data_IF_533253830927
#
_entry.id   IF_533253830927
#
_cell.length_a   1.000
_cell.length_b   1.000
_cell.length_c   1.000
_cell.angle_alpha   90.00
_cell.angle_beta   90.00
_cell.angle_gamma   90.00
#
_symmetry.space_group_name_H-M   'P 1'
#
loop_
_entity.id
_entity.type
_entity.pdbx_description
1 polymer ?
#
# COMPACT_ATOMS: atom_id res chain seq x y z
N UNK A 1 40.87 36.17 -14.75
CA UNK A 1 39.33 36.93 -15.18
C UNK A 1 38.42 35.54 -14.62
N UNK A 2 37.87 34.99 -13.58
CA UNK A 2 38.04 34.13 -13.07
C UNK A 2 36.14 34.11 -13.40
N UNK A 3 35.62 33.33 -14.40
CA UNK A 3 34.03 32.94 -15.06
C UNK A 3 33.53 32.27 -13.81
N UNK A 4 33.14 32.63 -13.06
CA UNK A 4 31.94 31.56 -12.18
C UNK A 4 30.86 30.91 -12.87
N UNK A 5 30.85 29.91 -12.92
CA UNK A 5 30.08 28.52 -13.64
C UNK A 5 28.76 28.95 -12.35
N UNK A 6 27.82 29.63 -13.27
CA UNK A 6 26.22 30.28 -12.75
C UNK A 6 25.82 28.97 -12.99
N UNK A 7 26.06 28.14 -13.91
CA UNK A 7 25.00 27.04 -13.88
C UNK A 7 25.32 25.86 -12.54
N UNK A 8 26.60 26.16 -11.74
CA UNK A 8 26.56 25.76 -10.81
C UNK A 8 25.80 26.03 -9.38
N UNK A 9 25.53 27.38 -9.44
CA UNK A 9 24.59 28.01 -8.71
C UNK A 9 23.04 27.59 -8.59
N UNK A 10 22.78 27.60 -10.04
CA UNK A 10 21.59 27.57 -10.59
C UNK A 10 21.27 26.05 -10.54
N UNK A 11 21.79 24.61 -10.21
CA UNK A 11 21.81 23.19 -10.04
C UNK A 11 21.68 22.93 -7.93
N UNK A 12 22.44 23.83 -7.64
CA UNK A 12 22.79 23.48 -6.27
C UNK A 12 21.03 24.47 -5.86
N UNK A 13 20.61 25.56 -6.24
CA UNK A 13 19.28 26.68 -5.36
C UNK A 13 18.00 25.43 -6.06
N UNK A 14 18.15 24.78 -7.30
CA UNK A 14 16.78 23.82 -7.27
C UNK A 14 16.84 22.72 -6.88
N UNK A 15 18.11 22.12 -5.99
CA UNK A 15 18.32 21.23 -5.71
C UNK A 15 17.62 21.15 -4.15
N UNK A 16 18.15 22.23 -3.53
CA UNK A 16 17.34 22.86 -1.89
C UNK A 16 16.54 23.35 -2.13
N UNK A 17 15.48 23.95 -3.07
CA UNK A 17 14.43 23.91 -3.21
C UNK A 17 13.41 22.48 -3.01
N UNK A 18 13.73 21.77 -4.12
CA UNK A 18 13.43 20.38 -4.22
C UNK A 18 13.58 19.99 -2.88
N UNK A 19 14.63 19.74 -2.00
CA UNK A 19 14.82 19.01 -0.75
C UNK A 19 13.97 19.54 0.06
N UNK A 20 13.41 20.96 -0.32
CA UNK A 20 12.59 22.00 0.89
C UNK A 20 11.14 21.52 0.69
N UNK A 21 10.79 21.59 -0.49
CA UNK A 21 9.54 20.85 -0.90
C UNK A 21 9.47 19.66 -0.39
N UNK A 22 10.40 18.50 -0.44
CA UNK A 22 10.06 17.22 0.40
C UNK A 22 10.27 16.96 1.41
N UNK A 23 10.80 18.03 2.23
CA UNK A 23 10.52 17.79 3.77
C UNK A 23 9.45 18.71 4.37
N UNK A 24 8.60 19.44 3.70
CA UNK A 24 7.70 20.00 3.93
C UNK A 24 6.55 19.32 3.82
N UNK A 25 6.39 18.73 2.53
CA UNK A 25 5.42 17.38 1.90
C UNK A 25 5.56 16.40 3.12
N UNK A 26 6.14 15.70 3.61
CA UNK A 26 7.26 15.08 4.76
C UNK A 26 6.22 15.22 5.58
N UNK A 27 6.12 16.27 5.86
CA UNK A 27 5.90 16.93 7.16
C UNK A 27 3.95 17.14 7.39
N UNK A 28 3.53 17.26 6.10
CA UNK A 28 2.04 17.38 5.90
C UNK A 28 1.22 15.88 5.77
N UNK A 29 2.45 14.45 5.25
CA UNK A 29 1.92 13.25 5.33
C UNK A 29 1.60 12.56 6.57
N UNK A 30 0.55 12.47 7.37
CA UNK A 30 -0.33 11.99 8.42
C UNK A 30 -1.45 11.15 7.61
N UNK A 31 -1.13 9.42 8.26
CA UNK A 31 -1.97 8.74 7.69
C UNK A 31 -3.14 8.98 9.35
N UNK A 32 -4.24 9.47 9.22
CA UNK A 32 -5.07 9.90 10.11
C UNK A 32 -5.98 8.99 10.36
N UNK A 33 -6.32 8.48 11.61
CA UNK A 33 -7.36 7.12 12.08
C UNK A 33 -8.22 8.10 13.41
N UNK A 34 -9.34 7.02 13.46
CA UNK A 34 -10.13 7.03 14.68
C UNK A 34 -10.57 5.48 14.52
N UNK A 35 -10.38 5.03 15.98
CA UNK A 35 -11.28 3.69 16.49
C UNK A 35 -12.75 3.86 16.66
N UNK A 36 -13.71 2.75 15.98
CA UNK A 36 -14.99 2.43 16.24
C UNK A 36 -14.91 1.53 17.18
N UNK A 37 -14.20 0.94 17.24
CA UNK A 37 -14.41 -0.65 18.40
C UNK A 37 -13.02 -0.65 19.38
N UNK A 38 -13.14 -0.72 20.08
CA UNK A 38 -12.13 -1.70 21.11
C UNK A 38 -10.93 -2.11 20.37
N UNK A 39 -9.88 -1.67 19.87
CA UNK A 39 -8.50 -2.32 19.29
C UNK A 39 -7.51 -1.62 19.42
N UNK A 40 -6.51 -2.58 19.07
CA UNK A 40 -4.92 -1.79 19.18
C UNK A 40 -5.02 -0.48 18.27
N UNK A 41 -4.32 0.33 18.33
CA UNK A 41 -3.83 1.28 17.59
C UNK A 41 -2.71 1.17 16.67
N UNK A 42 -3.08 1.31 15.19
CA UNK A 42 -1.44 1.14 14.20
C UNK A 42 -0.27 1.62 14.49
N UNK A 43 0.83 1.00 13.91
CA UNK A 43 1.94 1.44 14.78
C UNK A 43 2.81 0.94 13.39
N UNK A 44 3.46 1.56 14.12
CA UNK A 44 4.61 0.85 13.00
C UNK A 44 6.00 0.24 13.94
N UNK A 45 6.68 -1.21 14.08
CA UNK A 45 6.76 -1.60 14.56
C UNK A 45 8.63 -1.13 15.06
N UNK A 46 9.07 -0.47 13.84
CA UNK A 46 10.27 0.00 14.20
C UNK A 46 10.49 1.71 13.18
N UNK A 47 10.94 2.60 13.40
CA UNK A 47 10.54 4.31 13.08
C UNK A 47 10.64 4.04 11.11
N UNK A 48 11.62 2.76 10.65
CA UNK A 48 12.27 3.30 9.47
C UNK A 48 11.19 1.87 8.50
N UNK A 49 9.97 1.31 9.11
CA UNK A 49 9.86 0.14 8.88
C UNK A 49 8.73 0.70 7.78
N UNK A 50 8.27 0.51 6.80
CA UNK A 50 7.22 0.48 5.51
C UNK A 50 5.74 0.08 6.00
N UNK A 51 5.67 -0.51 6.46
CA UNK A 51 4.45 -1.08 7.18
C UNK A 51 4.05 -0.61 8.10
N UNK A 52 3.09 -0.46 8.62
CA UNK A 52 2.15 -0.28 9.40
C UNK A 52 1.41 -1.10 10.12
N UNK A 53 1.68 -1.61 11.14
CA UNK A 53 0.77 -3.20 11.80
C UNK A 53 -0.73 -2.54 11.87
N UNK A 54 -1.44 -3.75 11.11
CA UNK A 54 -3.01 -3.17 12.25
C UNK A 54 -3.37 -4.74 12.99
N UNK A 55 -4.34 -4.48 13.70
CA UNK A 55 -4.48 -5.47 14.47
C UNK A 55 -6.06 -5.82 14.76
N UNK A 56 -6.54 -7.21 14.95
CA UNK A 56 -7.98 -7.98 14.90
C UNK A 56 -8.22 -6.92 16.43
N UNK A 57 -10.00 -6.38 16.37
CA UNK A 57 -10.64 -5.99 17.51
C UNK A 57 -10.54 -6.93 18.78
N UNK A 58 -10.53 -6.45 20.10
CA UNK A 58 -10.72 -7.06 21.03
C UNK A 58 -11.96 -7.93 20.85
N UNK A 59 -13.02 -7.36 20.63
CA UNK A 59 -14.40 -7.73 20.37
C UNK A 59 -14.56 -8.71 19.30
N UNK A 60 -13.37 -9.32 18.25
CA UNK A 60 -13.67 -10.48 17.43
C UNK A 60 -13.29 -11.51 18.16
N UNK A 61 -14.86 -12.99 17.75
CA UNK A 61 -14.58 -13.97 17.91
C UNK A 61 -13.59 -14.77 16.82
N UNK A 62 -12.66 -15.37 18.38
CA UNK A 62 -11.79 -16.65 17.89
C UNK A 62 -12.51 -17.54 16.35
N UNK A 63 -11.80 -17.43 14.62
CA UNK A 63 -12.10 -17.82 13.65
C UNK A 63 -11.45 -18.82 13.59
N UNK A 64 -11.65 -19.98 12.95
CA UNK A 64 -11.31 -20.73 11.89
C UNK A 64 -11.29 -20.54 10.40
N UNK A 65 -10.54 -20.48 9.21
CA UNK A 65 -10.67 -20.66 7.85
C UNK A 65 -9.81 -21.48 7.59
N UNK A 66 -11.08 -22.44 7.44
CA UNK A 66 -10.53 -23.62 6.14
C UNK A 66 -9.85 -23.36 5.17
N UNK A 67 -8.48 -24.94 4.66
CA UNK A 67 -7.34 -24.73 3.04
C UNK A 67 -8.85 -24.07 2.44
N UNK A 68 -8.31 -22.90 1.43
CA UNK A 68 -8.92 -22.03 -0.01
C UNK A 68 -10.33 -21.47 0.88
N UNK A 69 -10.68 -21.33 2.12
CA UNK A 69 -11.43 -20.83 2.68
C UNK A 69 -11.27 -19.27 2.94
N UNK A 70 -11.94 -17.94 2.95
CA UNK A 70 -11.66 -16.69 3.63
C UNK A 70 -12.25 -15.84 4.63
N UNK A 71 -11.72 -14.67 4.84
CA UNK A 71 -12.33 -13.89 6.09
C UNK A 71 -12.42 -12.82 5.85
N UNK A 72 -13.52 -11.84 5.76
CA UNK A 72 -13.66 -10.43 5.96
C UNK A 72 -13.79 -10.44 7.30
N UNK A 73 -13.05 -9.52 7.79
CA UNK A 73 -12.77 -8.83 9.05
C UNK A 73 -12.91 -7.12 9.38
N UNK A 74 -13.87 -6.86 10.18
CA UNK A 74 -14.46 -5.46 10.66
C UNK A 74 -12.92 -5.26 11.20
N UNK A 75 -11.89 -4.19 10.46
CA UNK A 75 -11.05 -3.90 11.80
C UNK A 75 -11.23 -3.20 13.27
N UNK A 76 -12.78 -2.44 13.11
CA UNK A 76 -13.03 -1.09 14.06
C UNK A 76 -11.73 0.00 13.21
N UNK A 77 -11.76 0.42 12.60
CA UNK A 77 -10.69 1.73 12.01
C UNK A 77 -11.36 2.17 11.01
N UNK A 78 -11.51 3.90 10.90
CA UNK A 78 -11.35 4.24 9.68
C UNK A 78 -10.21 5.02 9.31
N UNK A 79 -9.94 5.75 8.40
CA UNK A 79 -8.45 6.34 8.08
C UNK A 79 -8.73 7.37 6.95
N UNK A 80 -7.68 8.48 7.30
CA UNK A 80 -8.06 9.42 6.62
C UNK A 80 -6.64 8.86 5.88
N UNK A 81 -6.35 8.88 4.67
CA UNK A 81 -5.29 8.37 3.45
C UNK A 81 -5.05 9.92 2.93
N UNK A 82 -4.03 10.19 2.90
CA UNK A 82 -3.32 11.91 2.36
C UNK A 82 -4.20 11.79 0.81
N UNK A 83 -4.57 13.38 0.70
CA UNK A 83 -4.48 13.23 -1.28
C UNK A 83 -3.57 12.87 -2.26
N UNK A 84 -3.76 12.32 -2.96
CA UNK A 84 -2.13 11.55 -3.58
C UNK A 84 -1.69 10.28 -3.18
N UNK A 85 -2.31 9.87 -2.35
CA UNK A 85 -1.53 8.68 -1.89
C UNK A 85 -3.05 7.61 -1.86
N UNK A 86 -2.72 6.47 -1.71
CA UNK A 86 -3.32 5.16 -1.41
C UNK A 86 -2.96 4.45 -0.22
N UNK A 87 -3.90 3.84 0.76
CA UNK A 87 -3.43 3.33 1.76
C UNK A 87 -3.63 1.49 1.22
N UNK A 88 -2.12 0.60 0.63
CA UNK A 88 -2.20 -0.60 0.85
C UNK A 88 -1.89 -1.64 1.43
N UNK A 89 -3.43 -2.42 1.74
CA UNK A 89 -2.85 -3.48 2.70
C UNK A 89 -2.07 -4.46 2.00
N UNK A 90 -1.47 -5.56 2.75
CA UNK A 90 -0.11 -6.20 2.34
C UNK A 90 -0.05 -7.38 3.80
N UNK A 91 0.32 -8.60 3.27
CA UNK A 91 0.55 -9.43 3.96
C UNK A 91 1.36 -9.39 5.17
N UNK A 92 1.99 -9.40 5.85
CA UNK A 92 3.04 -9.72 7.12
C UNK A 92 3.94 -10.87 6.39
N UNK A 93 5.49 -10.50 6.37
CA UNK A 93 6.22 -11.64 5.73
C UNK A 93 5.89 -12.77 6.86
N UNK A 94 6.13 -12.79 7.78
CA UNK A 94 5.78 -14.18 9.07
C UNK A 94 4.58 -14.55 8.82
N UNK A 95 3.50 -14.19 8.60
CA UNK A 95 1.86 -14.07 8.33
C UNK A 95 1.61 -15.00 7.03
N UNK A 96 2.43 -14.68 6.01
CA UNK A 96 2.18 -15.24 4.48
C UNK A 96 3.36 -16.47 4.83
N UNK A 97 4.61 -16.82 5.54
CA UNK A 97 5.01 -17.94 5.07
C UNK A 97 4.19 -18.69 6.09
N UNK A 98 3.96 -18.18 7.43
CA UNK A 98 3.86 -19.44 8.56
C UNK A 98 2.17 -19.92 8.20
N UNK A 99 1.03 -18.64 8.11
CA UNK A 99 -0.28 -19.23 7.97
C UNK A 99 -0.64 -19.49 6.34
N UNK A 100 0.36 -18.31 5.67
CA UNK A 100 0.08 -18.66 4.40
C UNK A 100 -1.28 -17.83 3.61
N UNK A 101 -1.73 -16.98 4.55
CA UNK A 101 -2.67 -16.13 4.06
C UNK A 101 -2.35 -15.50 2.93
N UNK A 102 -2.83 -14.72 2.45
CA UNK A 102 -2.99 -13.36 0.99
C UNK A 102 -4.27 -12.67 1.84
N UNK A 103 -3.77 -11.70 1.22
CA UNK A 103 -4.84 -10.19 1.13
C UNK A 103 -5.77 -10.28 -0.08
N UNK A 104 -7.05 -10.79 0.16
CA UNK A 104 -7.92 -10.14 -1.19
C UNK A 104 -8.13 -8.32 -0.96
N UNK A 105 -9.46 -7.31 -0.79
CA UNK A 105 -9.41 -6.24 -1.17
C UNK A 105 -8.78 -5.75 -0.40
N UNK A 106 -7.55 -4.88 -1.05
CA UNK A 106 -6.70 -4.10 -0.25
C UNK A 106 -6.23 -2.97 -0.49
N UNK A 107 -6.88 -2.01 -1.04
CA UNK A 107 -6.94 -0.27 -1.47
C UNK A 107 -7.88 0.18 -1.06
N UNK A 108 -7.31 1.49 0.05
CA UNK A 108 -8.80 1.93 0.39
C UNK A 108 -7.69 3.49 0.02
N UNK A 109 -8.70 4.71 -0.54
CA UNK A 109 -8.70 5.66 -1.75
C UNK A 109 -8.68 6.51 -0.58
N UNK A 110 -7.74 7.60 -0.89
CA UNK A 110 -8.19 9.03 -0.45
C UNK A 110 -9.29 9.22 0.35
N UNK A 111 -10.32 9.13 -0.61
CA UNK A 111 -11.88 9.58 0.09
C UNK A 111 -12.48 9.02 0.37
N UNK A 112 -12.33 7.76 0.27
CA UNK A 112 -13.18 6.52 1.71
C UNK A 112 -13.29 6.89 2.93
N UNK A 113 -14.35 6.65 3.22
CA UNK A 113 -14.52 7.42 5.08
C UNK A 113 -15.11 6.19 5.54
N UNK A 114 -15.43 4.74 5.13
CA UNK A 114 -15.96 3.88 5.76
C UNK A 114 -14.57 3.14 6.63
N UNK A 115 -15.26 1.51 7.80
CA UNK A 115 -14.38 1.04 8.15
C UNK A 115 -13.75 0.55 7.24
N UNK A 116 -11.80 0.38 7.38
CA UNK A 116 -11.85 -0.36 6.67
C UNK A 116 -11.40 -2.29 7.09
N UNK A 117 -11.86 -3.14 6.01
CA UNK A 117 -11.76 -4.68 6.42
C UNK A 117 -10.60 -5.06 5.77
N UNK A 118 -10.15 -6.35 6.90
CA UNK A 118 -9.25 -7.13 6.56
C UNK A 118 -9.96 -8.15 5.80
N UNK A 119 -9.57 -8.54 4.45
CA UNK A 119 -9.92 -9.29 3.89
C UNK A 119 -8.50 -10.67 3.03
N UNK A 120 -8.74 -11.60 4.09
CA UNK A 120 -7.72 -12.89 4.20
C UNK A 120 -8.35 -14.23 3.28
N UNK A 121 -7.15 -14.89 2.96
CA UNK A 121 -7.13 -16.15 1.96
C UNK A 121 -6.72 -16.99 3.12
N UNK A 122 -6.60 -18.33 3.12
CA UNK A 122 -5.92 -19.32 3.32
C UNK A 122 -5.61 -20.15 2.20
N UNK A 123 -4.21 -20.05 1.60
CA UNK A 123 -3.80 -20.67 0.19
C UNK A 123 -3.14 -21.77 0.92
N UNK A 124 -3.18 -22.52 2.30
CA UNK A 124 -2.26 -23.33 2.70
C UNK A 124 -3.52 -24.42 2.27
N UNK A 125 -3.16 -25.62 3.32
CA UNK A 125 -3.56 -26.90 3.08
C UNK A 125 -3.95 -27.17 4.31
N UNK A 126 -3.79 -26.27 5.55
CA UNK A 126 -4.10 -26.52 6.87
C UNK A 126 -4.85 -25.32 7.39
N UNK A 127 -6.11 -25.61 8.50
CA UNK A 127 -6.64 -24.49 9.14
C UNK A 127 -6.18 -24.19 9.64
N UNK A 128 -6.43 -22.71 9.79
CA UNK A 128 -5.53 -21.35 10.67
C UNK A 128 -6.57 -20.78 11.12
N UNK A 129 -6.58 -20.12 12.48
CA UNK A 129 -6.86 -19.79 13.60
C UNK A 129 -6.37 -18.61 13.58
N UNK A 130 -7.59 -17.34 13.46
CA UNK A 130 -7.58 -16.08 14.12
C UNK A 130 -7.94 -15.90 15.49
N UNK A 131 -7.68 -14.95 16.14
CA UNK A 131 -8.42 -15.15 17.23
C UNK A 131 -7.89 -12.85 17.45
N UNK A 132 -8.69 -12.55 18.50
CA UNK A 132 -8.73 -11.15 18.78
C UNK A 132 -7.51 -10.64 19.39
N UNK A 133 -6.92 -9.65 19.24
CA UNK A 133 -5.44 -8.54 19.51
C UNK A 133 -4.48 -9.31 18.14
N UNK A 134 -4.60 -10.17 17.15
CA UNK A 134 -3.77 -10.80 16.39
C UNK A 134 -3.13 -9.48 15.34
N UNK A 135 -2.05 -9.82 15.22
CA UNK A 135 -1.31 -8.46 14.13
C UNK A 135 -1.08 -9.41 13.06
N UNK A 136 -1.88 -9.29 12.16
CA UNK A 136 -2.38 -10.36 10.94
C UNK A 136 -1.78 -9.58 9.92
N UNK A 137 -2.14 -8.01 9.24
CA UNK A 137 -1.89 -7.42 8.24
C UNK A 137 -1.00 -5.93 8.38
N UNK A 138 -0.29 -5.60 7.70
CA UNK A 138 0.14 -4.09 7.43
C UNK A 138 -0.42 -3.49 5.83
N UNK A 139 -0.37 -2.46 6.55
CA UNK A 139 -0.95 -1.23 5.90
C UNK A 139 0.24 -0.23 4.75
N UNK A 140 0.83 -0.11 3.52
CA UNK A 140 1.72 0.77 3.15
C UNK A 140 1.04 2.16 2.85
N UNK A 141 1.51 3.27 3.18
CA UNK A 141 0.92 4.73 2.60
C UNK A 141 1.84 4.84 1.30
N UNK A 142 1.23 4.89 0.33
CA UNK A 142 2.04 4.83 -1.12
C UNK A 142 1.28 6.06 -2.03
N UNK A 143 1.99 6.57 -2.45
CA UNK A 143 2.00 7.62 -3.62
C UNK A 143 1.40 7.04 -5.05
N UNK A 144 0.09 7.77 -5.09
CA UNK A 144 -0.71 7.14 -6.69
C UNK A 144 -0.07 8.33 -7.69
N UNK A 145 -0.47 7.62 -9.36
CA UNK A 145 -0.67 9.22 -9.70
C UNK A 145 -1.87 9.12 -10.56
N UNK A 146 -2.60 10.25 -10.33
CA UNK A 146 -4.19 10.48 -10.40
C UNK A 146 -4.11 11.19 -11.93
N UNK A 147 -3.83 9.61 -13.31
CA UNK A 147 -3.79 9.99 -14.55
C UNK A 147 -5.24 10.38 -14.98
N UNK A 148 -5.56 10.93 -15.87
CA UNK A 148 -6.88 10.40 -16.90
C UNK A 148 -6.87 9.66 -17.61
N UNK A 149 -7.66 9.09 -17.50
CA UNK A 149 -8.17 8.13 -18.66
C UNK A 149 -8.88 8.06 -19.72
N UNK A 150 -8.23 7.62 -20.93
CA UNK A 150 -9.12 8.52 -21.89
C UNK A 150 -8.92 7.24 -22.81
N UNK A 151 -10.11 6.50 -23.43
CA UNK A 151 -9.77 5.59 -24.70
C UNK A 151 -9.52 6.76 -25.93
N UNK A 152 -8.50 5.87 -26.31
CA UNK A 152 -7.83 6.31 -28.04
C UNK A 152 -8.25 5.41 -29.51
N UNK A 153 -8.20 5.68 -30.48
CA UNK A 153 -8.62 4.36 -31.26
C UNK A 153 -7.35 3.72 -31.78
N UNK A 154 -7.72 2.56 -32.41
CA UNK A 154 -6.73 1.27 -32.80
C UNK A 154 -5.70 2.32 -33.25
N UNK A 155 -5.62 3.18 -34.52
CA UNK A 155 -4.51 4.14 -35.35
C UNK A 155 -3.84 4.73 -34.65
N UNK A 156 -4.21 5.32 -33.29
CA UNK A 156 -3.65 6.29 -32.14
C UNK A 156 -2.70 5.12 -31.82
N UNK A 157 -3.04 4.04 -31.23
CA UNK A 157 -2.28 2.86 -30.34
C UNK A 157 -1.16 2.38 -30.85
N UNK A 158 -1.85 2.46 -32.56
CA UNK A 158 -0.58 1.69 -33.41
C UNK A 158 0.60 2.17 -33.56
N UNK A 159 0.11 4.13 -33.28
CA UNK A 159 1.83 4.92 -33.80
C UNK A 159 2.52 4.41 -31.91
N UNK A 160 2.32 3.86 -30.89
CA UNK A 160 2.82 3.90 -29.90
C UNK A 160 3.58 2.68 -29.81
N UNK A 161 4.77 2.43 -30.96
CA UNK A 161 5.81 1.31 -30.82
C UNK A 161 6.53 1.12 -29.80
N UNK A 162 6.69 0.10 -29.09
CA UNK A 162 8.31 -0.14 -28.42
C UNK A 162 8.60 -1.66 -28.76
N UNK A 163 10.24 -1.78 -28.78
CA UNK A 163 10.89 -2.70 -28.99
C UNK A 163 10.40 -4.31 -28.12
N UNK A 164 9.71 -4.30 -27.62
CA UNK A 164 8.84 -5.90 -26.90
C UNK A 164 7.89 -5.72 -27.60
N UNK A 165 7.11 -4.80 -28.31
CA UNK A 165 5.32 -4.80 -28.39
C UNK A 165 4.99 -5.78 -27.66
N UNK A 166 3.80 -6.82 -27.96
CA UNK A 166 2.84 -7.51 -27.88
C UNK A 166 3.90 -8.61 -26.69
N UNK A 167 5.18 -8.44 -26.36
CA UNK A 167 5.56 -10.09 -25.61
C UNK A 167 5.58 -9.43 -24.44
N UNK A 168 4.79 -11.20 -23.94
CA UNK A 168 4.68 -11.47 -23.00
C UNK A 168 4.91 -12.53 -22.23
N UNK A 169 4.43 -13.12 -20.93
CA UNK A 169 4.36 -14.41 -20.09
C UNK A 169 6.01 -15.31 -20.92
N UNK A 170 7.21 -15.22 -20.46
CA UNK A 170 8.15 -15.73 -21.09
C UNK A 170 8.47 -15.14 -22.10
N UNK A 171 8.29 -13.96 -23.25
CA UNK A 171 8.95 -13.83 -24.12
C UNK A 171 10.43 -13.64 -23.83
N UNK A 172 10.95 -13.15 -22.76
CA UNK A 172 11.88 -13.02 -22.79
C UNK A 172 12.95 -14.17 -22.32
N UNK A 173 12.43 -15.40 -22.46
CA UNK A 173 13.32 -16.69 -22.02
C UNK A 173 13.05 -16.60 -20.34
N UNK A 174 12.99 -18.11 -19.88
CA UNK A 174 13.33 -18.47 -18.91
C UNK A 174 15.15 -18.24 -17.94
N UNK A 175 15.72 -18.57 -19.07
CA UNK A 175 17.35 -18.56 -18.35
C UNK A 175 17.66 -17.31 -19.67
#
# INVERSE_FOLDING_TARGET
>A
MVIHDSTSYVKAFYEMQREQERKEDSRKMDLKFIKTKKVKSPVRAHPTDAGIDFFVPDDFQTNFIAPRGDILIDSGIKVIVPEGYALIFKEKSGVAVNKKFTIGAAVVDSDYRGVVHFHLFNNGNVTQRIDAGDKIIQGLVVPISLCEVNEITEDEYDNYVTDRGEGGFGSSGVK
#
